data_IF_765650243798
#
_entry.id   IF_765650243798
#
_cell.length_a   1.000
_cell.length_b   1.000
_cell.length_c   1.000
_cell.angle_alpha   90.00
_cell.angle_beta   90.00
_cell.angle_gamma   90.00
#
_symmetry.space_group_name_H-M   'P 1'
#
loop_
_entity.id
_entity.type
_entity.pdbx_description
1 polymer ?
#
# COMPACT_ATOMS: atom_id res chain seq x y z
N UNK A 1 0.63 -50.86 -2.31
CA UNK A 1 0.78 -49.26 -2.66
C UNK A 1 2.28 -48.77 -3.43
N UNK A 2 1.75 -47.79 -4.31
CA UNK A 2 3.10 -47.05 -4.91
C UNK A 2 3.56 -46.35 -4.17
N UNK A 3 3.04 -45.84 -2.81
CA UNK A 3 3.02 -44.57 -1.88
C UNK A 3 4.09 -45.09 -0.78
N UNK A 4 4.33 -46.20 -0.01
CA UNK A 4 4.21 -46.90 1.14
C UNK A 4 5.05 -48.07 0.58
N UNK A 5 5.02 -48.83 -0.53
CA UNK A 5 5.64 -49.93 -1.07
C UNK A 5 4.91 -51.09 0.32
N UNK A 6 3.94 -50.83 0.81
CA UNK A 6 3.18 -52.39 1.38
C UNK A 6 2.59 -52.70 0.68
N UNK A 7 2.32 -54.18 0.61
CA UNK A 7 1.51 -55.58 0.15
C UNK A 7 0.43 -55.44 0.89
N UNK A 8 -1.09 -55.35 0.17
CA UNK A 8 -1.56 -56.15 0.12
C UNK A 8 -2.54 -56.80 -0.55
N UNK A 9 -3.07 -57.99 0.31
CA UNK A 9 -3.61 -59.65 -0.50
C UNK A 9 -4.80 -58.89 -1.37
N UNK A 10 -5.58 -57.77 -1.25
CA UNK A 10 -6.98 -57.71 -2.55
C UNK A 10 -6.71 -56.33 -2.63
N UNK A 11 -7.47 -55.89 -3.89
CA UNK A 11 -7.55 -54.78 -4.50
C UNK A 11 -7.99 -53.90 -3.35
N UNK A 12 -9.18 -53.90 -3.26
CA UNK A 12 -10.42 -53.18 -2.04
C UNK A 12 -9.31 -53.12 -0.80
N UNK A 13 -8.80 -53.46 -0.24
CA UNK A 13 -7.58 -53.32 1.05
C UNK A 13 -6.32 -52.66 0.32
N UNK A 14 -6.21 -52.09 -0.32
CA UNK A 14 -5.35 -51.48 -1.38
C UNK A 14 -5.72 -50.17 -1.51
N UNK A 15 -6.93 -50.00 -1.86
CA UNK A 15 -7.89 -48.84 -2.24
C UNK A 15 -8.98 -48.38 -1.04
N UNK A 16 -8.56 -49.04 0.20
CA UNK A 16 -8.89 -48.69 1.64
C UNK A 16 -7.85 -48.03 2.52
N UNK A 17 -6.57 -48.46 2.04
CA UNK A 17 -5.28 -48.23 2.84
C UNK A 17 -4.64 -46.78 1.76
N UNK A 18 -5.69 -46.50 0.49
CA UNK A 18 -4.88 -45.43 -0.26
C UNK A 18 -6.13 -44.26 0.28
N UNK A 19 -7.63 -44.98 0.86
CA UNK A 19 -8.00 -43.92 1.31
C UNK A 19 -8.24 -43.10 2.57
N UNK A 20 -6.78 -43.60 3.46
CA UNK A 20 -6.14 -43.07 4.39
C UNK A 20 -6.18 -41.90 5.10
N UNK A 21 -6.42 -41.08 5.41
CA UNK A 21 -5.50 -39.57 5.74
C UNK A 21 -4.13 -39.44 5.19
N UNK A 22 -2.78 -40.35 5.41
CA UNK A 22 -1.81 -40.22 5.17
C UNK A 22 -1.39 -40.20 3.60
N UNK A 23 -2.82 -40.93 2.84
CA UNK A 23 -2.51 -41.12 1.15
C UNK A 23 -3.47 -40.47 0.71
N UNK A 24 -4.35 -39.58 1.27
CA UNK A 24 -5.30 -38.40 0.69
C UNK A 24 -3.87 -37.22 0.58
N UNK A 25 -4.46 -36.53 -0.74
CA UNK A 25 -4.09 -35.35 -1.39
C UNK A 25 -4.20 -34.14 0.32
N UNK A 26 -3.47 -33.65 0.92
CA UNK A 26 -3.54 -32.38 1.58
C UNK A 26 -3.38 -31.50 0.78
N UNK A 27 -4.18 -30.60 1.42
CA UNK A 27 -4.20 -29.20 0.99
C UNK A 27 -3.46 -28.01 1.55
N UNK A 28 -2.12 -28.14 1.74
CA UNK A 28 -1.25 -27.02 2.51
C UNK A 28 -1.34 -25.56 2.72
N UNK A 29 -1.52 -25.22 3.81
CA UNK A 29 -1.28 -23.48 4.01
C UNK A 29 0.27 -22.75 4.35
N UNK A 30 0.57 -22.35 3.39
CA UNK A 30 2.20 -21.77 3.54
C UNK A 30 2.64 -21.14 4.17
N UNK A 31 1.00 -20.29 5.06
CA UNK A 31 1.33 -19.65 6.15
C UNK A 31 1.54 -19.66 7.14
N UNK A 32 0.86 -21.39 7.79
CA UNK A 32 0.63 -21.66 9.32
C UNK A 32 0.81 -23.06 9.65
N UNK A 33 1.26 -24.08 8.14
CA UNK A 33 1.93 -25.18 7.65
C UNK A 33 0.91 -26.41 8.74
N UNK A 34 -0.82 -25.94 8.44
CA UNK A 34 -1.30 -26.92 8.58
C UNK A 34 -2.12 -27.80 7.14
N UNK A 35 -2.18 -28.83 7.60
CA UNK A 35 -3.19 -29.52 6.17
C UNK A 35 -4.03 -29.56 6.74
N UNK A 36 -5.14 -29.71 5.35
CA UNK A 36 -6.58 -29.69 4.94
C UNK A 36 -6.98 -30.95 4.38
N UNK A 37 -7.82 -31.77 4.39
CA UNK A 37 -8.16 -32.76 3.94
C UNK A 37 -8.86 -32.61 2.47
N UNK A 38 -9.42 -31.14 2.39
CA UNK A 38 -10.06 -30.94 0.97
C UNK A 38 -9.54 -29.24 0.70
N UNK A 39 -9.83 -29.03 -0.30
CA UNK A 39 -9.49 -27.68 -1.16
C UNK A 39 -10.58 -26.29 -0.54
N UNK A 40 -11.79 -26.89 -0.23
CA UNK A 40 -12.88 -26.11 0.02
C UNK A 40 -12.21 -25.77 1.59
N UNK A 41 -12.30 -26.80 2.73
CA UNK A 41 -11.36 -26.57 3.84
C UNK A 41 -9.72 -25.72 4.00
N UNK A 42 -9.27 -25.98 3.02
CA UNK A 42 -8.34 -24.54 2.97
C UNK A 42 -8.48 -23.27 2.58
N UNK A 43 -9.34 -23.48 1.52
CA UNK A 43 -9.99 -21.87 1.01
C UNK A 43 -11.05 -21.37 2.09
N UNK A 44 -11.45 -22.09 2.91
CA UNK A 44 -12.43 -21.36 4.21
C UNK A 44 -11.70 -20.86 5.31
N UNK A 45 -10.33 -21.58 5.33
CA UNK A 45 -9.16 -21.39 6.16
C UNK A 45 -8.83 -19.83 6.15
N UNK A 46 -8.51 -20.11 4.46
CA UNK A 46 -7.90 -18.89 3.88
C UNK A 46 -8.72 -17.80 4.18
N UNK A 47 -9.89 -18.05 3.76
CA UNK A 47 -11.02 -16.66 3.54
C UNK A 47 -10.91 -15.94 5.61
N UNK A 48 -9.80 -16.70 6.62
CA UNK A 48 -10.08 -15.62 7.37
C UNK A 48 -9.26 -14.82 7.11
N UNK A 49 -9.67 -13.82 8.14
CA UNK A 49 -8.89 -12.48 8.60
C UNK A 49 -7.32 -12.57 8.97
N UNK A 50 -7.30 -13.48 9.66
CA UNK A 50 -6.09 -14.14 9.89
C UNK A 50 -5.13 -14.33 8.93
N UNK A 51 -5.33 -14.58 7.14
CA UNK A 51 -4.92 -15.45 6.34
C UNK A 51 -5.29 -14.26 5.39
N UNK A 52 -5.79 -13.13 5.09
CA UNK A 52 -6.22 -11.82 4.32
C UNK A 52 -5.22 -10.61 4.72
N UNK A 53 -4.07 -10.58 3.77
CA UNK A 53 -3.33 -9.49 4.01
C UNK A 53 -4.67 -8.24 3.63
N UNK A 54 -4.41 -7.56 4.67
CA UNK A 54 -6.02 -6.08 4.45
C UNK A 54 -5.00 -4.61 4.01
N UNK A 55 -3.69 -4.60 4.40
CA UNK A 55 -3.24 -3.57 4.57
C UNK A 55 -2.11 -2.65 3.62
N UNK A 56 -1.79 -2.55 2.56
CA UNK A 56 -0.69 -2.46 0.85
C UNK A 56 0.16 -1.39 1.76
N UNK A 57 1.62 -1.26 1.83
CA UNK A 57 2.53 -0.23 1.79
C UNK A 57 3.22 0.07 0.41
N UNK A 58 2.45 0.65 -0.54
CA UNK A 58 2.70 0.78 -1.69
C UNK A 58 4.61 1.31 -1.95
N UNK A 59 5.21 2.03 -1.13
CA UNK A 59 6.21 2.37 -1.26
C UNK A 59 7.50 1.43 -1.40
N UNK A 60 7.17 0.26 -0.77
CA UNK A 60 7.77 -0.84 0.38
C UNK A 60 7.59 -1.84 -0.13
N UNK A 61 6.22 -1.93 -0.90
CA UNK A 61 5.48 -3.77 -1.38
C UNK A 61 5.46 -4.37 -0.77
N UNK A 62 5.16 -3.94 0.43
CA UNK A 62 4.75 -4.79 1.91
C UNK A 62 3.50 -4.78 2.08
N UNK A 63 3.05 -5.89 3.07
CA UNK A 63 1.57 -6.20 3.45
C UNK A 63 1.49 -6.29 4.60
N UNK A 64 0.63 -5.62 5.43
CA UNK A 64 0.29 -5.33 6.79
C UNK A 64 -1.32 -6.37 7.53
N UNK A 65 -1.31 -6.88 8.40
CA UNK A 65 -2.59 -7.50 8.74
C UNK A 65 -3.61 -6.51 9.68
N UNK A 66 -3.38 -5.30 10.40
CA UNK A 66 -3.70 -3.94 10.51
C UNK A 66 -3.23 -3.49 10.13
N UNK A 67 -4.02 -2.13 10.20
CA UNK A 67 -3.61 -0.22 10.18
C UNK A 67 -2.92 0.12 10.78
N UNK A 68 -3.13 -0.15 12.29
CA UNK A 68 -2.02 0.02 13.10
C UNK A 68 -0.66 -0.25 13.12
N UNK A 69 -0.51 -1.84 12.51
CA UNK A 69 0.90 -2.21 11.81
C UNK A 69 1.66 -1.29 10.42
N UNK A 70 0.86 -0.96 9.48
CA UNK A 70 0.89 -0.44 8.43
C UNK A 70 1.27 1.49 8.93
N UNK A 71 0.84 1.64 9.92
CA UNK A 71 0.92 3.05 10.45
C UNK A 71 2.10 3.17 11.28
N UNK A 72 2.56 2.40 11.75
CA UNK A 72 3.57 2.24 12.66
C UNK A 72 4.89 1.97 11.78
N UNK A 73 4.56 1.08 10.94
CA UNK A 73 5.26 0.68 9.68
C UNK A 73 5.68 2.01 8.75
N UNK A 74 5.33 2.58 8.68
CA UNK A 74 5.39 4.38 7.90
C UNK A 74 5.81 5.42 9.00
N UNK A 75 5.65 4.77 10.47
CA UNK A 75 6.33 6.09 11.01
C UNK A 75 8.14 5.45 11.07
N UNK A 76 8.03 4.21 11.75
CA UNK A 76 9.30 3.73 11.95
C UNK A 76 10.30 3.72 10.82
N UNK A 77 9.50 3.34 9.74
CA UNK A 77 10.59 2.95 8.59
C UNK A 77 11.42 4.62 7.85
N UNK A 78 12.52 4.20 7.96
CA UNK A 78 13.91 4.91 7.63
C UNK A 78 13.37 5.68 6.26
N UNK A 79 12.99 5.03 5.17
CA UNK A 79 12.39 4.43 3.99
C UNK A 79 11.10 5.73 3.92
N UNK A 80 10.09 5.32 4.89
CA UNK A 80 8.95 6.22 4.97
C UNK A 80 9.20 7.83 5.63
N UNK A 81 10.57 7.88 6.09
CA UNK A 81 10.59 9.21 6.92
C UNK A 81 11.23 9.97 6.16
N UNK A 82 12.22 9.93 4.83
CA UNK A 82 12.33 10.81 3.69
C UNK A 82 11.11 11.12 3.28
N UNK A 83 10.30 10.91 2.58
CA UNK A 83 9.01 11.15 1.83
C UNK A 83 8.43 11.86 2.94
N UNK A 84 7.97 11.84 4.09
CA UNK A 84 7.35 12.68 4.95
C UNK A 84 7.98 13.96 4.84
N UNK A 85 9.14 13.61 5.29
CA UNK A 85 9.96 15.29 4.85
C UNK A 85 10.05 15.95 4.24
N UNK A 86 9.91 15.71 2.85
CA UNK A 86 10.34 15.81 1.81
C UNK A 86 8.43 16.79 1.43
N UNK A 87 7.81 15.82 1.59
CA UNK A 87 6.35 16.39 1.88
C UNK A 87 5.94 17.49 2.57
N UNK A 88 6.39 17.49 3.78
CA UNK A 88 6.26 18.34 4.99
C UNK A 88 6.68 20.34 4.03
N UNK A 89 8.47 19.79 3.14
CA UNK A 89 8.93 20.82 2.60
C UNK A 89 8.11 21.56 1.77
N UNK A 90 7.95 20.56 1.06
CA UNK A 90 6.68 20.79 -0.24
C UNK A 90 5.42 21.60 0.34
N UNK A 91 4.56 21.04 1.18
CA UNK A 91 3.60 21.72 1.85
C UNK A 91 3.75 23.29 2.39
N UNK A 92 4.85 23.39 3.23
CA UNK A 92 5.28 24.35 3.62
C UNK A 92 5.37 25.47 2.32
N UNK A 93 6.47 24.83 1.54
CA UNK A 93 6.49 25.87 0.07
C UNK A 93 5.43 26.57 -0.52
N UNK A 94 4.52 25.76 -0.53
CA UNK A 94 2.95 25.52 -1.08
C UNK A 94 2.10 26.65 -0.26
N UNK A 95 2.11 26.63 0.79
CA UNK A 95 1.37 27.60 1.74
C UNK A 95 2.13 28.60 1.84
N UNK A 96 3.69 28.89 1.99
CA UNK A 96 4.17 30.41 1.46
C UNK A 96 3.89 31.09 0.39
N UNK A 97 3.63 30.15 -0.96
CA UNK A 97 3.90 30.85 -2.09
C UNK A 97 2.45 31.51 -2.04
N UNK A 98 0.76 30.30 -1.68
CA UNK A 98 -0.36 30.93 -1.48
C UNK A 98 -0.32 32.44 -0.67
N UNK A 99 0.28 32.59 0.76
CA UNK A 99 0.50 33.16 1.78
C UNK A 99 1.01 34.82 0.74
N UNK A 100 2.24 34.97 0.16
CA UNK A 100 2.73 35.40 -0.46
C UNK A 100 2.31 35.60 -1.73
N UNK A 101 1.16 35.10 -1.88
CA UNK A 101 0.08 35.57 -3.41
C UNK A 101 -1.15 36.18 -2.72
N UNK A 102 -1.22 36.29 -1.76
CA UNK A 102 -2.50 36.95 -1.13
C UNK A 102 -1.93 38.30 -0.37
N UNK A 103 -0.84 38.19 0.10
CA UNK A 103 -0.02 39.56 0.48
C UNK A 103 0.08 40.35 -0.95
N UNK A 104 0.75 40.29 -1.93
CA UNK A 104 0.96 41.30 -2.87
C UNK A 104 -0.40 41.26 -3.78
N UNK A 105 -1.75 40.84 -3.24
CA UNK A 105 -3.13 40.58 -3.88
C UNK A 105 -3.19 42.28 -2.65
N UNK A 106 -2.96 42.19 -1.90
CA UNK A 106 -3.45 43.20 -0.84
C UNK A 106 -3.13 44.44 -0.35
N UNK A 107 -1.63 44.45 -0.95
CA UNK A 107 -1.07 45.30 -1.09
C UNK A 107 0.33 46.13 -2.05
N UNK A 108 -0.19 45.47 -3.46
CA UNK A 108 0.68 45.55 -4.34
C UNK A 108 -0.33 45.40 -5.98
N UNK A 109 0.31 46.53 -6.73
CA UNK A 109 -0.50 46.08 -8.11
C UNK A 109 0.24 44.96 -8.88
N UNK A 110 -0.67 44.02 -9.66
CA UNK A 110 0.39 43.07 -9.85
C UNK A 110 -0.41 42.92 -11.54
N UNK A 111 0.52 42.19 -12.47
CA UNK A 111 0.17 42.45 -13.90
C UNK A 111 -0.01 40.96 -14.10
N UNK A 112 -1.48 40.44 -14.81
CA UNK A 112 -1.58 38.94 -14.80
C UNK A 112 -0.91 38.22 -15.90
N UNK A 113 -0.65 39.24 -17.14
CA UNK A 113 -0.04 39.02 -18.16
C UNK A 113 1.50 38.74 -17.86
N UNK A 114 2.07 39.03 -16.67
CA UNK A 114 3.74 38.46 -17.15
C UNK A 114 3.98 38.56 -15.51
N UNK A 115 2.91 38.31 -14.20
CA UNK A 115 3.28 38.12 -12.93
C UNK A 115 4.47 39.26 -12.46
N UNK A 116 4.53 40.06 -12.60
CA UNK A 116 5.08 41.46 -12.06
C UNK A 116 4.15 42.17 -11.10
N UNK A 117 5.26 42.36 -9.73
CA UNK A 117 4.38 43.49 -9.16
C UNK A 117 5.10 44.82 -9.12
N UNK A 118 4.19 45.34 -8.65
CA UNK A 118 4.40 47.08 -8.95
C UNK A 118 3.73 48.00 -7.42
N UNK A 119 4.99 48.64 -7.29
CA UNK A 119 4.99 49.53 -5.69
C UNK A 119 3.21 50.73 -5.79
N UNK A 120 2.99 50.87 -7.47
CA UNK A 120 1.84 51.67 -7.21
C UNK A 120 1.12 51.49 -8.51
N UNK A 121 -0.57 52.14 -8.61
CA UNK A 121 -0.84 51.94 -9.87
C UNK A 121 -0.22 52.71 -11.32
N UNK A 122 0.10 53.67 -11.27
CA UNK A 122 0.74 54.29 -12.40
C UNK A 122 1.93 53.92 -12.77
N UNK A 123 3.06 53.19 -12.05
CA UNK A 123 4.02 52.34 -12.47
C UNK A 123 3.19 50.82 -13.15
N UNK A 124 2.39 50.24 -12.69
CA UNK A 124 1.58 49.50 -13.43
C UNK A 124 0.95 50.03 -14.84
N UNK A 125 0.40 50.68 -14.73
CA UNK A 125 -0.11 51.61 -15.91
C UNK A 125 0.94 51.84 -16.81
N UNK A 126 1.86 52.33 -16.77
CA UNK A 126 3.21 52.11 -17.72
C UNK A 126 3.18 51.02 -18.27
N UNK A 127 3.03 50.02 -17.25
CA UNK A 127 3.60 48.44 -17.87
C UNK A 127 3.03 47.64 -18.41
N UNK A 128 1.59 48.04 -18.50
CA UNK A 128 0.60 47.67 -19.33
C UNK A 128 0.42 48.70 -21.13
N UNK A 129 0.79 50.06 -21.28
CA UNK A 129 0.92 51.19 -22.27
C UNK A 129 2.33 50.62 -22.93
N UNK A 130 3.14 50.50 -22.23
CA UNK A 130 4.42 49.91 -22.80
C UNK A 130 5.07 48.41 -23.84
N UNK A 131 3.50 48.17 -23.55
CA UNK A 131 3.15 46.48 -24.18
C UNK A 131 2.12 46.69 -25.11
#
# INVERSE_FOLDING_TARGET
CHICYRSFPTRRALDQHLDSPVHRPSYYCDSCDRDFGSQHALNQHLSSPVHKPQYFCSPCNRYFWTADALDQHRARSEEHRRDQHRARSEGHRRDQHRARSEEHRRTEYFCVGCCRTFGSSSAMMQHLESR
#
